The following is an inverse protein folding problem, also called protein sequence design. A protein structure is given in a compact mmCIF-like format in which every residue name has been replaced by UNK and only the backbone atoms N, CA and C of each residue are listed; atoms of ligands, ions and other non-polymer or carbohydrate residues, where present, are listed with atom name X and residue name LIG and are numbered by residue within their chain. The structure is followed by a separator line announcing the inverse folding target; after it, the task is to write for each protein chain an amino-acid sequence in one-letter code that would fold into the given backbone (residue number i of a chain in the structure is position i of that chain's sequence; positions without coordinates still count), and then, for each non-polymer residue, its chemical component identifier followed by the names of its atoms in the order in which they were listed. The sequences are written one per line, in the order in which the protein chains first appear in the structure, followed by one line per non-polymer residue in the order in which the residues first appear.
data_IF_647393412896
#
_entry.id   IF_647393412896
#
_cell.length_a   1.000
_cell.length_b   1.000
_cell.length_c   1.000
_cell.angle_alpha   90.00
_cell.angle_beta   90.00
_cell.angle_gamma   90.00
#
_symmetry.space_group_name_H-M   'P 1'
#
loop_
_entity.id
_entity.type
_entity.pdbx_description
1 polymer ?
#
# COMPACT_ATOMS: atom_id res chain seq x y z
N UNK A 1 10.45 -0.43 5.84
CA UNK A 1 9.54 -1.04 4.28
C UNK A 1 8.07 -0.14 5.05
N UNK A 2 7.15 0.45 4.44
CA UNK A 2 6.48 1.38 5.00
C UNK A 2 5.38 0.76 3.80
N UNK A 3 4.38 0.52 4.87
CA UNK A 3 2.81 -0.01 3.42
C UNK A 3 1.98 1.50 3.66
N UNK A 4 1.50 1.68 2.68
CA UNK A 4 0.31 2.85 2.47
C UNK A 4 -1.22 2.25 1.64
N UNK A 5 -2.29 2.09 2.87
CA UNK A 5 -3.23 1.76 2.06
C UNK A 5 -3.98 2.78 1.61
N UNK A 6 -4.73 3.09 0.34
CA UNK A 6 -5.55 4.20 -0.09
C UNK A 6 -6.33 3.48 -1.70
N UNK A 7 -7.07 3.19 -1.78
CA UNK A 7 -8.24 2.70 -2.99
C UNK A 7 -8.39 3.47 -3.89
N UNK A 8 -8.49 4.89 -3.61
CA UNK A 8 -8.18 5.75 -4.85
C UNK A 8 -6.84 6.49 -4.98
N UNK A 9 -5.99 6.49 -4.03
CA UNK A 9 -4.91 7.08 -4.71
C UNK A 9 -4.14 8.21 -4.24
N UNK A 10 -5.53 8.78 -3.45
CA UNK A 10 -5.29 10.21 -3.86
C UNK A 10 -5.57 10.99 -2.79
N UNK A 11 -5.16 10.09 -0.96
CA UNK A 11 -5.31 11.07 -0.38
C UNK A 11 -4.57 11.87 0.24
N UNK A 12 -5.15 13.21 0.28
CA UNK A 12 -4.03 14.33 0.21
C UNK A 12 -3.48 14.21 1.96
N UNK A 13 -3.57 13.52 2.95
CA UNK A 13 -2.93 13.32 4.29
C UNK A 13 -1.40 12.72 4.36
N UNK A 14 -2.06 11.89 3.06
CA UNK A 14 -1.10 10.50 2.79
C UNK A 14 -0.39 10.73 2.04
N UNK A 15 -0.26 11.71 0.81
CA UNK A 15 0.10 12.18 -0.01
C UNK A 15 1.51 12.89 1.23
N UNK A 16 1.14 14.09 1.47
CA UNK A 16 1.70 14.74 2.12
C UNK A 16 2.80 14.41 3.45
N UNK A 17 2.24 12.98 4.23
CA UNK A 17 3.03 12.04 4.96
C UNK A 17 4.24 11.43 3.83
N UNK A 18 3.95 10.95 2.59
CA UNK A 18 5.11 9.97 1.81
C UNK A 18 6.14 11.07 1.26
N UNK A 19 5.53 12.46 0.86
CA UNK A 19 6.63 13.64 0.25
C UNK A 19 7.49 14.08 1.72
N UNK A 20 6.95 14.07 2.50
CA UNK A 20 7.78 14.38 4.12
C UNK A 20 8.50 13.17 4.39
N UNK A 21 8.02 12.30 4.10
CA UNK A 21 9.12 10.88 4.52
C UNK A 21 9.78 10.71 2.88
N UNK A 22 9.88 10.98 2.04
CA UNK A 22 10.45 11.37 1.45
C UNK A 22 11.45 12.29 0.81
N UNK A 23 11.37 13.26 1.88
CA UNK A 23 12.58 14.62 1.96
C UNK A 23 13.23 13.95 2.85
N UNK A 24 12.72 13.49 4.11
CA UNK A 24 13.77 13.36 4.80
C UNK A 24 15.07 12.31 4.62
N UNK A 25 14.22 11.13 3.35
CA UNK A 25 15.24 10.25 2.92
C UNK A 25 17.03 10.75 2.67
N UNK A 26 16.62 12.22 2.02
CA UNK A 26 18.10 12.65 1.86
C UNK A 26 19.16 13.06 2.82
N UNK A 27 18.73 12.11 3.87
CA UNK A 27 19.06 12.64 5.07
C UNK A 27 19.01 11.14 6.12
N UNK A 28 18.73 10.35 5.98
CA UNK A 28 18.84 9.11 6.62
C UNK A 28 18.10 8.14 5.84
N UNK A 29 18.30 6.29 6.01
CA UNK A 29 18.47 5.21 5.02
C UNK A 29 17.00 5.05 4.43
N UNK A 30 16.85 4.85 3.34
CA UNK A 30 15.65 4.83 2.49
C UNK A 30 14.96 3.65 2.78
N UNK A 31 13.71 4.25 3.31
CA UNK A 31 12.78 3.14 3.48
C UNK A 31 11.97 3.01 2.04
N UNK A 32 11.91 1.31 1.86
CA UNK A 32 10.95 0.83 0.91
C UNK A 32 9.62 1.39 1.10
N UNK A 33 8.53 2.05 -0.19
CA UNK A 33 6.92 2.40 0.28
C UNK A 33 6.58 1.46 -0.78
N UNK A 34 5.71 0.55 -0.14
CA UNK A 34 4.73 -0.17 -0.80
C UNK A 34 3.39 0.41 -0.87
N UNK A 35 2.52 0.42 -2.27
CA UNK A 35 1.52 1.17 -1.83
C UNK A 35 0.28 -0.41 -2.17
N UNK A 36 -0.71 -0.11 -1.44
CA UNK A 36 -1.82 -1.41 -2.37
C UNK A 36 -3.10 -0.36 -2.78
N UNK A 37 -3.34 -0.01 -3.48
CA UNK A 37 -4.59 0.90 -4.61
C UNK A 37 -5.21 -0.02 -5.04
N UNK A 38 -6.08 1.29 -6.19
CA UNK A 38 -6.91 0.90 -7.17
C UNK A 38 -6.27 0.37 -8.05
N UNK A 39 -6.10 0.20 -9.29
CA UNK A 39 -5.10 -0.15 -10.62
C UNK A 39 -5.67 1.30 -11.78
N UNK A 40 -5.08 2.19 -11.09
CA UNK A 40 -5.51 3.48 -11.81
C UNK A 40 -4.22 5.17 -12.26
N UNK A 41 -3.26 4.18 -12.46
CA UNK A 41 -2.44 5.14 -12.50
C UNK A 41 -2.29 6.60 -11.45
N UNK A 42 -3.08 6.22 -10.03
CA UNK A 42 -2.97 7.46 -9.41
C UNK A 42 -1.63 8.17 -8.66
N UNK A 43 -1.48 8.91 -8.04
CA UNK A 43 -0.29 9.47 -7.23
C UNK A 43 0.02 9.21 -6.40
N UNK A 44 -0.45 7.98 -5.23
CA UNK A 44 0.48 7.42 -4.07
C UNK A 44 1.44 6.39 -4.91
N UNK A 45 0.44 5.58 -6.02
CA UNK A 45 1.71 4.31 -6.72
C UNK A 45 2.12 4.78 -7.57
N UNK A 46 2.76 6.20 -8.14
CA UNK A 46 3.81 6.83 -8.56
C UNK A 46 4.64 7.68 -7.61
N UNK A 47 3.91 7.57 -6.35
CA UNK A 47 5.02 7.82 -5.37
C UNK A 47 5.82 6.34 -4.55
N UNK A 48 5.10 5.53 -5.26
CA UNK A 48 5.31 3.80 -4.34
C UNK A 48 6.76 2.96 -5.58
N UNK A 49 7.76 2.56 -4.74
CA UNK A 49 8.84 1.90 -5.25
C UNK A 49 7.99 0.52 -5.60
N UNK A 50 7.05 -0.68 -5.01
CA UNK A 50 6.32 -0.96 -5.69
C UNK A 50 5.06 -0.95 -5.23
N UNK A 51 3.78 -1.57 -6.04
CA UNK A 51 2.55 -2.14 -6.38
C UNK A 51 1.36 -3.03 -6.17
N UNK A 52 0.81 -3.14 -5.19
CA UNK A 52 -0.08 -3.86 -5.04
C UNK A 52 -1.53 -3.55 -5.46
N UNK A 53 -2.24 -4.02 -6.50
CA UNK A 53 -3.47 -4.05 -6.95
C UNK A 53 -4.98 -4.40 -5.96
N UNK A 54 -5.85 -3.45 -5.44
CA UNK A 54 -7.22 -3.78 -5.15
C UNK A 54 -7.76 -4.13 -6.78
N UNK A 55 -9.19 -5.32 -6.79
CA UNK A 55 -10.01 -5.27 -7.62
C UNK A 55 -11.44 -5.49 -6.92
N UNK A 56 -11.84 -4.00 -6.41
CA UNK A 56 -13.11 -4.36 -6.06
C UNK A 56 -13.59 -2.82 -6.29
N UNK A 57 -14.90 -2.78 -6.68
CA UNK A 57 -15.84 -1.74 -6.91
C UNK A 57 -16.01 -0.70 -5.57
N UNK A 58 -15.29 0.47 -5.98
CA UNK A 58 -15.72 1.38 -4.91
C UNK A 58 -17.44 1.92 -4.43
N UNK A 59 -17.86 2.07 -3.32
CA UNK A 59 -18.51 2.32 -3.16
C UNK A 59 -18.76 2.95 -2.00
N UNK A 60 -19.36 4.25 -2.31
CA UNK A 60 -19.81 5.44 -1.43
C UNK A 60 -21.03 6.00 -0.97
N UNK A 61 -21.64 5.61 0.23
CA UNK A 61 -23.12 6.12 0.37
C UNK A 61 -23.25 7.21 1.45
N UNK A 62 -23.85 8.45 1.00
CA UNK A 62 -23.88 9.44 1.66
C UNK A 62 -22.82 9.85 1.93
N UNK A 63 -21.60 9.72 1.13
CA UNK A 63 -19.86 10.72 1.24
C UNK A 63 -19.33 9.35 2.22
N UNK A 64 -19.89 8.49 2.28
CA UNK A 64 -19.14 7.35 3.54
C UNK A 64 -18.54 6.16 2.71
N UNK A 65 -17.07 6.07 3.01
CA UNK A 65 -16.63 5.03 2.01
C UNK A 65 -16.80 3.70 2.62
N UNK A 66 -17.43 2.93 1.93
CA UNK A 66 -17.58 1.19 2.29
C UNK A 66 -17.28 0.54 1.18
N UNK A 67 -16.29 1.02 1.06
CA UNK A 67 -15.31 -0.27 -0.28
C UNK A 67 -15.15 -1.20 0.74
N UNK A 68 -15.01 -2.55 -0.08
CA UNK A 68 -14.90 -3.82 0.83
C UNK A 68 -13.29 -3.46 0.98
N UNK A 69 -12.61 -3.50 2.02
CA UNK A 69 -11.69 -4.27 2.33
C UNK A 69 -11.00 -5.70 2.21
N UNK A 70 -12.39 -6.83 1.94
CA UNK A 70 -11.78 -8.53 1.99
C UNK A 70 -10.63 -8.28 1.27
N UNK A 71 -10.63 -7.62 0.20
CA UNK A 71 -9.30 -7.92 -1.00
C UNK A 71 -7.84 -7.79 -0.30
N UNK A 72 -8.14 -6.23 0.54
CA UNK A 72 -6.58 -5.71 0.97
C UNK A 72 -6.35 -7.22 2.35
N UNK A 73 -7.58 -7.49 3.17
CA UNK A 73 -7.05 -8.28 3.70
C UNK A 73 -6.32 -9.92 3.36
N UNK A 74 -6.65 -10.30 2.23
CA UNK A 74 -6.62 -11.27 1.80
C UNK A 74 -4.76 -11.31 1.02
N UNK A 75 -5.03 -10.07 0.61
CA UNK A 75 -3.32 -9.36 0.05
C UNK A 75 -2.11 -9.60 1.39
N UNK A 76 -2.70 -8.86 2.15
CA UNK A 76 -2.15 -8.99 3.29
C UNK A 76 -1.65 -10.43 4.39
N UNK A 77 -2.66 -11.43 3.89
CA UNK A 77 -2.67 -12.62 4.46
C UNK A 77 -1.84 -13.46 3.48
N UNK A 78 -1.62 -12.97 2.04
CA UNK A 78 -0.69 -13.85 0.97
C UNK A 78 0.62 -13.63 1.50
N UNK A 79 0.89 -12.46 1.29
CA UNK A 79 2.25 -11.65 1.86
C UNK A 79 3.14 -12.66 3.38
N UNK A 80 1.73 -12.45 4.48
CA UNK A 80 2.44 -12.87 5.41
C UNK A 80 2.35 -14.65 5.86
N UNK A 81 1.81 -15.54 4.22
CA UNK A 81 2.26 -16.50 4.23
C UNK A 81 3.34 -16.90 3.71
N UNK A 82 3.67 -16.23 2.40
CA UNK A 82 5.12 -16.42 1.53
C UNK A 82 6.00 -15.86 2.36
N UNK A 83 5.80 -14.86 3.23
CA UNK A 83 6.87 -14.85 4.11
C UNK A 83 7.50 -15.63 4.68
N UNK A 84 6.43 -16.19 5.73
CA UNK A 84 6.38 -17.71 6.22
C UNK A 84 7.32 -18.65 5.68
N UNK A 85 7.06 -19.18 5.08
CA UNK A 85 7.27 -19.87 3.66
C UNK A 85 8.88 -20.16 3.40
N UNK A 86 9.40 -18.23 2.89
CA UNK A 86 10.59 -18.01 2.74
C UNK A 86 11.61 -18.31 3.60
N UNK A 87 10.92 -17.84 4.77
CA UNK A 87 11.79 -18.13 6.28
C UNK A 87 11.76 -19.46 6.58
N UNK A 88 10.84 -20.37 6.66
CA UNK A 88 11.00 -21.96 6.45
C UNK A 88 12.01 -22.31 5.63
N UNK A 89 12.09 -22.21 4.69
CA UNK A 89 12.85 -22.53 3.60
C UNK A 89 14.55 -22.52 3.83
N UNK A 90 14.40 -20.94 4.06
CA UNK A 90 16.17 -20.50 4.40
C UNK A 90 16.73 -20.66 5.68
N UNK A 91 15.73 -21.46 6.82
CA UNK A 91 16.37 -22.59 7.78
C UNK A 91 16.58 -24.05 7.81
N UNK A 92 16.30 -24.37 6.69
CA UNK A 92 17.00 -25.67 6.11
C UNK A 92 18.23 -25.36 5.39
#
# INVERSE_FOLDING_TARGET
MIFVFDYAGEDDELISIIQNLQSLQSQRQYAMLVSITGANNNTIQNMSDENLYLFTDELKVSGIDMTSHVSLIVIMELLLYQFMEYEKSNKL
#
